data_IF_278641933382
#
_entry.id   IF_278641933382
#
_cell.length_a   1.000
_cell.length_b   1.000
_cell.length_c   1.000
_cell.angle_alpha   90.00
_cell.angle_beta   90.00
_cell.angle_gamma   90.00
#
_symmetry.space_group_name_H-M   'P 1'
#
loop_
_entity.id
_entity.type
_entity.pdbx_description
1 polymer ?
#
# COMPACT_ATOMS: atom_id res chain seq x y z
N UNK A 1 -12.59 -5.31 -40.84
CA UNK A 1 -13.79 -5.83 -39.61
C UNK A 1 -12.95 -6.03 -38.73
N UNK A 2 -12.36 -5.04 -37.87
CA UNK A 2 -11.39 -5.51 -36.51
C UNK A 2 -11.53 -6.11 -35.41
N UNK A 3 -11.57 -7.26 -35.42
CA UNK A 3 -11.51 -8.27 -34.10
C UNK A 3 -11.37 -7.46 -32.63
N UNK A 4 -12.17 -6.74 -31.97
CA UNK A 4 -12.05 -6.26 -30.93
C UNK A 4 -11.29 -7.68 -30.21
N UNK A 5 -10.29 -7.58 -29.92
CA UNK A 5 -8.95 -8.48 -28.94
C UNK A 5 -9.93 -8.45 -27.62
N UNK A 6 -10.76 -9.16 -26.87
CA UNK A 6 -11.29 -9.02 -25.69
C UNK A 6 -10.34 -9.36 -24.58
N UNK A 7 -8.96 -9.20 -24.85
CA UNK A 7 -7.92 -9.15 -23.62
C UNK A 7 -7.63 -7.98 -23.32
N UNK A 8 -7.96 -6.64 -24.56
CA UNK A 8 -7.58 -5.45 -24.26
C UNK A 8 -8.86 -5.19 -23.07
N UNK A 9 -9.80 -5.72 -23.19
CA UNK A 9 -11.04 -5.15 -22.10
C UNK A 9 -10.81 -5.53 -20.66
N UNK A 10 -9.95 -6.80 -20.61
CA UNK A 10 -10.10 -6.83 -18.76
C UNK A 10 -8.85 -6.02 -18.43
N UNK A 11 -8.00 -5.17 -18.91
CA UNK A 11 -7.14 -4.08 -18.44
C UNK A 11 -7.59 -3.01 -17.76
N UNK A 12 -8.92 -2.69 -17.97
CA UNK A 12 -10.19 -1.71 -17.13
C UNK A 12 -10.77 -2.58 -15.82
N UNK A 13 -10.65 -3.80 -15.61
CA UNK A 13 -11.67 -4.02 -14.46
C UNK A 13 -10.29 -3.58 -13.34
N UNK A 14 -9.14 -4.41 -14.00
CA UNK A 14 -8.18 -3.72 -12.66
C UNK A 14 -7.85 -2.49 -12.16
N UNK A 15 -8.39 -1.76 -12.76
CA UNK A 15 -8.48 -0.54 -11.95
C UNK A 15 -9.63 0.00 -11.15
N UNK A 16 -10.64 -0.92 -10.55
CA UNK A 16 -11.03 -1.07 -9.20
C UNK A 16 -10.84 -0.84 -7.70
N UNK A 17 -10.79 0.09 -7.06
CA UNK A 17 -9.66 0.07 -5.79
C UNK A 17 -9.89 -0.90 -4.62
N UNK A 18 -10.78 -1.84 -5.51
CA UNK A 18 -10.70 -3.17 -4.64
C UNK A 18 -9.56 -3.95 -5.19
N UNK A 19 -8.93 -3.99 -6.01
CA UNK A 19 -8.22 -5.01 -6.77
C UNK A 19 -6.59 -4.37 -6.57
N UNK A 20 -6.80 -3.27 -6.68
CA UNK A 20 -5.50 -2.38 -6.31
C UNK A 20 -5.07 -3.06 -4.43
N UNK A 21 -6.32 -2.68 -4.08
CA UNK A 21 -5.81 -2.83 -2.53
C UNK A 21 -5.68 -4.10 -2.22
N UNK A 22 -6.08 -5.29 -2.91
CA UNK A 22 -5.61 -6.03 -2.48
C UNK A 22 -4.39 -6.98 -3.01
N UNK A 23 -3.82 -6.45 -4.37
CA UNK A 23 -2.61 -6.17 -4.68
C UNK A 23 -1.53 -5.56 -3.61
N UNK A 24 -1.70 -4.38 -3.39
CA UNK A 24 -0.75 -3.62 -2.41
C UNK A 24 -0.58 -4.79 -1.11
N UNK A 25 -1.74 -4.77 -0.37
CA UNK A 25 -1.99 -5.87 0.73
C UNK A 25 -0.86 -6.75 0.67
N UNK A 26 -0.95 -7.56 -0.51
CA UNK A 26 -0.32 -8.79 -0.98
C UNK A 26 1.11 -8.65 -0.99
N UNK A 27 1.18 -7.26 -1.95
CA UNK A 27 2.81 -7.04 -1.59
C UNK A 27 3.16 -6.43 -0.22
N UNK A 28 3.02 -5.55 0.44
CA UNK A 28 3.31 -5.31 1.44
C UNK A 28 3.71 -6.19 2.69
N UNK A 29 2.57 -7.61 2.79
CA UNK A 29 2.85 -8.78 3.45
C UNK A 29 3.89 -9.74 2.84
N UNK A 30 4.29 -9.81 1.48
CA UNK A 30 5.40 -10.29 1.13
C UNK A 30 7.08 -9.24 1.82
N UNK A 31 6.89 -8.30 1.39
CA UNK A 31 8.07 -7.60 2.23
C UNK A 31 8.61 -7.61 3.39
N UNK A 32 7.47 -8.13 4.33
CA UNK A 32 7.57 -8.19 5.60
C UNK A 32 8.06 -8.96 5.50
N UNK A 33 7.31 -9.87 5.19
CA UNK A 33 8.37 -11.34 5.23
C UNK A 33 9.68 -11.79 4.62
N UNK A 34 9.87 -11.29 3.68
CA UNK A 34 11.51 -11.04 3.55
C UNK A 34 12.62 -10.51 4.09
N UNK A 35 11.82 -9.11 4.22
CA UNK A 35 12.98 -7.80 5.44
C UNK A 35 13.02 -8.23 6.35
N UNK A 36 11.51 -8.26 7.27
CA UNK A 36 11.39 -8.31 8.84
C UNK A 36 11.17 -7.02 9.11
N UNK A 37 11.42 -6.21 8.27
CA UNK A 37 11.35 -4.35 8.53
C UNK A 37 9.26 -4.34 8.85
N UNK A 38 9.24 -3.74 10.14
CA UNK A 38 8.17 -3.14 10.19
C UNK A 38 8.69 -2.04 11.42
N UNK A 39 7.45 -0.66 11.61
CA UNK A 39 7.05 -0.30 12.61
C UNK A 39 6.27 -0.61 13.75
N UNK A 40 6.61 -0.49 15.05
CA UNK A 40 5.58 -0.81 15.87
C UNK A 40 4.48 -0.43 16.16
N UNK A 41 3.25 -0.81 16.93
CA UNK A 41 2.44 -0.05 16.59
C UNK A 41 2.37 1.13 17.34
N UNK A 42 3.11 0.93 18.69
CA UNK A 42 3.31 2.48 19.22
C UNK A 42 4.27 3.58 18.30
N UNK A 43 5.18 3.28 18.32
CA UNK A 43 5.95 4.15 16.93
C UNK A 43 4.49 4.26 15.82
N UNK A 44 3.39 3.78 15.38
CA UNK A 44 2.85 4.53 14.51
C UNK A 44 1.57 5.81 15.09
N UNK A 45 1.24 4.92 16.11
CA UNK A 45 0.64 5.69 17.48
C UNK A 45 1.09 7.00 17.38
N UNK A 46 1.93 7.10 17.97
CA UNK A 46 2.57 8.39 18.74
C UNK A 46 3.11 9.51 17.49
N UNK A 47 3.32 9.05 16.12
CA UNK A 47 3.06 9.52 14.77
C UNK A 47 1.84 10.23 14.72
N UNK A 48 1.21 9.33 14.37
CA UNK A 48 -0.60 9.50 13.96
C UNK A 48 -0.86 10.69 15.31
N UNK A 49 -0.17 10.99 16.23
CA UNK A 49 -0.60 11.95 16.92
C UNK A 49 -0.10 13.40 16.93
N UNK A 50 0.62 13.57 16.14
CA UNK A 50 1.42 14.64 15.51
C UNK A 50 0.69 14.87 13.77
N UNK A 51 0.38 13.81 13.48
CA UNK A 51 0.12 13.99 12.00
C UNK A 51 -1.16 15.64 12.09
N UNK A 52 -1.31 16.00 10.77
CA UNK A 52 -2.33 16.99 10.84
C UNK A 52 -2.50 18.50 11.99
N UNK A 53 -0.86 18.51 12.66
CA UNK A 53 -1.03 19.38 13.70
C UNK A 53 0.65 20.37 13.12
N UNK A 54 0.29 21.49 13.68
CA UNK A 54 1.95 22.29 13.78
C UNK A 54 2.63 21.25 13.96
N UNK A 55 2.99 20.09 14.87
CA UNK A 55 4.00 19.24 15.42
C UNK A 55 4.50 18.23 14.20
N UNK A 56 3.33 18.17 13.39
CA UNK A 56 3.65 17.05 12.25
C UNK A 56 5.11 16.60 12.02
N UNK A 57 5.46 15.76 11.96
CA UNK A 57 6.82 15.03 11.98
C UNK A 57 6.86 14.08 10.37
N UNK A 58 7.77 13.76 10.05
CA UNK A 58 8.17 13.04 8.75
C UNK A 58 7.34 11.71 9.33
N UNK A 59 7.44 10.57 8.16
CA UNK A 59 6.79 9.34 8.53
C UNK A 59 8.63 8.39 8.38
N UNK A 60 7.87 8.14 9.78
CA UNK A 60 8.87 6.97 10.45
C UNK A 60 9.53 5.81 8.91
N UNK A 61 11.27 5.97 9.07
CA UNK A 61 11.88 4.46 8.61
C UNK A 61 11.36 2.96 9.65
N UNK A 62 11.32 2.06 8.52
CA UNK A 62 10.85 0.76 8.86
C UNK A 62 12.37 0.25 9.72
N UNK A 63 12.17 -0.39 10.55
CA UNK A 63 13.22 -1.55 11.29
C UNK A 63 13.05 -2.95 11.93
N UNK A 64 13.99 -3.54 12.01
CA UNK A 64 13.77 -4.87 12.46
C UNK A 64 13.64 -5.23 14.10
#
# INVERSE_FOLDING_TARGET
MEARDPIRSLHHTCQHPYFAFKEEADASWRDYQETGLHLTGEEVLDWLETWGTDHETPALACHT
#
